data_IF_883082434386
#
_entry.id   IF_883082434386
#
_cell.length_a   1.000
_cell.length_b   1.000
_cell.length_c   1.000
_cell.angle_alpha   90.00
_cell.angle_beta   90.00
_cell.angle_gamma   90.00
#
_symmetry.space_group_name_H-M   'P 1'
#
loop_
_entity.id
_entity.type
_entity.pdbx_description
1 polymer ?
#
# COMPACT_ATOMS: atom_id res chain seq x y z
N UNK A 1 14.05 -23.98 11.79
CA UNK A 1 14.62 -22.30 11.64
C UNK A 1 13.53 -21.95 10.17
N UNK A 2 13.48 -20.94 10.36
CA UNK A 2 11.97 -20.95 8.95
C UNK A 2 12.70 -20.41 7.80
N UNK A 3 13.04 -21.00 6.84
CA UNK A 3 13.86 -21.03 5.93
C UNK A 3 12.74 -20.18 5.18
N UNK A 4 12.93 -18.76 4.09
CA UNK A 4 12.80 -18.61 2.89
C UNK A 4 13.85 -18.34 1.79
N UNK A 5 13.34 -18.13 0.58
CA UNK A 5 13.97 -18.70 -0.68
C UNK A 5 13.64 -18.48 -1.76
N UNK A 6 13.84 -17.01 -2.69
CA UNK A 6 13.03 -16.87 -3.76
C UNK A 6 13.76 -15.92 -4.80
N UNK A 7 13.60 -16.16 -5.94
CA UNK A 7 14.00 -15.29 -7.31
C UNK A 7 12.90 -14.25 -8.09
N UNK A 8 12.85 -12.84 -7.57
CA UNK A 8 11.86 -12.05 -8.13
C UNK A 8 12.59 -11.04 -9.15
N UNK A 9 11.63 -10.44 -9.66
CA UNK A 9 12.39 -9.64 -11.00
C UNK A 9 12.37 -8.21 -10.21
N UNK A 10 13.89 -7.51 -10.74
CA UNK A 10 14.13 -6.42 -9.81
C UNK A 10 13.21 -5.49 -10.36
N UNK A 11 12.79 -5.12 -10.87
CA UNK A 11 11.78 -4.14 -11.73
C UNK A 11 10.09 -4.53 -11.14
N UNK A 12 9.70 -5.91 -10.95
CA UNK A 12 8.51 -5.63 -9.90
C UNK A 12 8.75 -5.75 -8.35
N UNK A 13 9.65 -5.81 -7.86
CA UNK A 13 10.28 -5.82 -6.16
C UNK A 13 10.19 -4.54 -6.35
N UNK A 14 11.14 -3.30 -6.85
CA UNK A 14 11.16 -2.29 -7.20
C UNK A 14 10.05 -1.56 -6.55
N UNK A 15 9.13 -1.78 -7.70
CA UNK A 15 7.76 -1.20 -7.57
C UNK A 15 6.78 -1.32 -6.40
N UNK A 16 7.05 -2.47 -6.06
CA UNK A 16 5.94 -2.97 -4.99
C UNK A 16 6.56 -2.14 -3.81
N UNK A 17 8.23 -2.41 -3.66
CA UNK A 17 8.74 -1.50 -2.81
C UNK A 17 8.68 -0.15 -2.61
N UNK A 18 8.53 0.36 -3.70
CA UNK A 18 8.08 1.94 -3.65
C UNK A 18 7.15 2.56 -3.72
N UNK A 19 6.13 1.57 -3.80
CA UNK A 19 4.41 1.88 -3.13
C UNK A 19 4.59 1.59 -1.66
N UNK A 20 5.47 1.02 -0.99
CA UNK A 20 5.25 0.48 0.11
C UNK A 20 5.83 2.17 0.99
N UNK A 21 6.95 2.89 0.34
CA UNK A 21 7.33 4.33 1.06
C UNK A 21 6.55 5.13 1.14
N UNK A 22 5.12 5.21 0.79
CA UNK A 22 4.31 6.48 1.25
C UNK A 22 3.44 5.58 2.42
N UNK A 23 3.40 4.61 2.85
CA UNK A 23 2.89 4.18 4.15
C UNK A 23 3.58 3.97 4.56
N UNK A 24 4.85 3.63 5.24
CA UNK A 24 5.83 3.66 6.29
C UNK A 24 6.27 4.86 6.80
N UNK A 25 5.67 5.21 8.41
CA UNK A 25 6.74 6.46 8.61
C UNK A 25 8.48 6.30 8.92
N UNK A 26 8.75 6.51 8.60
CA UNK A 26 10.30 7.13 8.96
C UNK A 26 10.69 7.35 10.62
N UNK A 27 9.56 7.62 11.12
CA UNK A 27 10.41 8.04 12.42
C UNK A 27 9.27 7.85 13.39
N UNK A 28 9.26 6.18 13.46
CA UNK A 28 8.09 5.40 14.21
C UNK A 28 8.81 5.16 15.55
N UNK A 29 8.05 5.06 16.22
CA UNK A 29 8.65 4.71 17.95
C UNK A 29 8.72 2.97 18.06
N UNK A 30 7.74 2.34 17.01
CA UNK A 30 8.01 0.86 17.09
C UNK A 30 8.75 1.02 15.72
N UNK A 31 9.72 -0.06 15.99
CA UNK A 31 10.99 -0.41 14.49
C UNK A 31 10.24 -0.92 13.62
N UNK A 32 9.19 -1.84 14.37
CA UNK A 32 8.68 -2.94 12.83
C UNK A 32 8.06 -2.35 12.20
N UNK A 33 7.59 -0.98 12.52
CA UNK A 33 6.56 -0.35 11.34
C UNK A 33 7.68 0.52 10.26
N UNK A 34 8.61 0.25 10.55
CA UNK A 34 10.05 0.89 9.89
C UNK A 34 9.73 0.01 8.36
N UNK A 35 9.81 -0.99 8.63
CA UNK A 35 10.08 -2.38 8.30
C UNK A 35 8.65 -2.58 7.05
N UNK A 36 8.95 -3.84 5.97
CA UNK A 36 8.27 -4.54 5.41
C UNK A 36 8.08 -6.05 5.40
N UNK A 37 6.85 -6.50 5.59
CA UNK A 37 6.91 -7.71 5.63
C UNK A 37 7.02 -8.42 4.33
N UNK A 38 7.75 -9.69 4.12
CA UNK A 38 7.81 -10.50 2.85
C UNK A 38 7.28 -11.70 3.25
N UNK A 39 5.98 -11.97 2.30
CA UNK A 39 5.77 -13.31 2.66
C UNK A 39 5.68 -13.94 1.06
N UNK A 40 6.36 -14.73 1.38
CA UNK A 40 6.88 -16.08 -0.10
C UNK A 40 5.95 -17.02 0.40
N UNK A 41 4.87 -17.56 -0.48
CA UNK A 41 4.22 -18.89 -0.53
C UNK A 41 2.82 -18.68 -1.87
N UNK A 42 3.14 -20.05 -2.37
CA UNK A 42 2.46 -20.49 -3.56
C UNK A 42 2.71 -19.90 -4.74
N UNK A 43 4.14 -19.80 -4.90
CA UNK A 43 4.39 -19.27 -6.34
C UNK A 43 3.93 -17.50 -6.18
N UNK A 44 3.95 -16.97 -5.37
CA UNK A 44 3.39 -15.42 -4.99
C UNK A 44 4.44 -14.91 -4.01
N UNK A 45 4.97 -13.52 -3.93
CA UNK A 45 5.51 -12.66 -3.13
C UNK A 45 4.47 -11.47 -2.84
N UNK A 46 4.17 -12.01 -1.15
CA UNK A 46 3.17 -10.55 -0.88
C UNK A 46 4.09 -9.42 -0.02
N UNK A 47 4.00 -8.63 -0.43
CA UNK A 47 4.98 -7.28 0.36
C UNK A 47 3.67 -6.50 1.30
N UNK A 48 3.76 -6.52 2.44
CA UNK A 48 2.67 -5.58 3.13
C UNK A 48 3.64 -4.67 3.80
N UNK A 49 2.89 -3.22 4.10
CA UNK A 49 3.31 -2.29 4.74
C UNK A 49 2.10 -1.46 5.62
N UNK A 50 2.45 -1.24 6.87
CA UNK A 50 1.63 -0.30 7.25
C UNK A 50 2.43 0.56 8.69
N UNK A 51 1.45 1.51 8.83
CA UNK A 51 1.54 2.87 10.49
C UNK A 51 0.50 2.59 11.02
N UNK A 52 -0.35 1.64 11.20
CA UNK A 52 -1.26 1.17 12.37
C UNK A 52 -2.42 1.65 11.32
N UNK A 53 -2.47 2.23 10.93
CA UNK A 53 -4.03 3.25 10.24
C UNK A 53 -4.11 3.16 9.10
N UNK A 54 -3.42 2.60 8.51
CA UNK A 54 -3.03 2.13 6.60
C UNK A 54 -2.21 0.99 6.55
N UNK A 55 -2.64 -0.04 5.96
CA UNK A 55 -2.30 -1.19 5.37
C UNK A 55 -2.29 -1.30 3.75
N UNK A 56 -1.13 -0.99 3.74
CA UNK A 56 -0.66 -1.70 1.93
C UNK A 56 -0.69 -2.90 1.71
N UNK A 57 -1.08 -3.56 1.16
CA UNK A 57 -0.70 -4.96 0.63
C UNK A 57 -0.44 -5.22 -0.98
N UNK A 58 0.82 -5.63 -2.09
CA UNK A 58 1.25 -6.14 -2.59
C UNK A 58 1.51 -7.45 -3.34
N UNK A 59 0.95 -7.93 -4.31
CA UNK A 59 1.13 -9.37 -4.77
C UNK A 59 1.79 -9.40 -6.02
N UNK A 60 2.66 -9.76 -5.78
CA UNK A 60 3.86 -9.98 -7.04
C UNK A 60 3.76 -11.46 -7.23
N UNK A 61 2.77 -11.92 -8.83
CA UNK A 61 2.20 -13.08 -8.98
C UNK A 61 3.56 -13.77 -9.60
N UNK A 62 3.80 -15.15 -9.79
CA UNK A 62 4.74 -15.77 -10.54
C UNK A 62 6.16 -15.98 -10.34
N UNK A 63 6.33 -15.96 -9.10
CA UNK A 63 7.57 -15.93 -8.41
C UNK A 63 8.47 -16.89 -8.06
N UNK A 64 9.09 -17.57 -8.42
CA UNK A 64 9.89 -18.50 -8.48
C UNK A 64 10.42 -18.99 -6.91
N UNK A 65 9.29 -19.70 -6.16
CA UNK A 65 9.71 -19.70 -4.96
C UNK A 65 10.82 -20.88 -4.72
N UNK A 66 11.46 -21.34 -3.77
CA UNK A 66 12.37 -22.22 -3.79
C UNK A 66 12.20 -22.88 -2.69
N UNK A 67 12.25 -22.15 -1.50
CA UNK A 67 11.41 -22.22 -0.09
C UNK A 67 10.58 -21.52 0.39
N UNK A 68 9.37 -21.49 0.83
CA UNK A 68 8.19 -20.44 1.64
C UNK A 68 8.37 -20.32 2.79
N UNK A 69 7.90 -18.89 3.06
CA UNK A 69 8.98 -18.43 4.61
C UNK A 69 8.24 -17.02 4.53
N UNK A 70 8.57 -16.25 5.73
CA UNK A 70 8.23 -14.77 5.38
C UNK A 70 9.08 -14.39 6.81
N UNK A 71 9.57 -13.50 6.40
CA UNK A 71 10.48 -12.24 7.42
C UNK A 71 10.06 -10.58 6.87
N UNK A 72 10.57 -9.93 8.32
CA UNK A 72 10.43 -8.54 7.84
C UNK A 72 11.34 -7.53 7.65
N UNK A 73 12.16 -7.01 6.88
CA UNK A 73 13.42 -5.91 7.28
C UNK A 73 12.87 -4.37 6.40
N UNK A 74 13.78 -3.82 7.15
CA UNK A 74 13.72 -2.41 7.08
C UNK A 74 13.57 -1.41 5.03
N UNK A 75 11.85 -1.14 5.17
CA UNK A 75 11.91 -0.87 3.93
C UNK A 75 12.89 0.33 2.89
N UNK A 76 12.78 1.57 3.60
CA UNK A 76 13.52 2.03 2.70
C UNK A 76 15.23 1.58 2.33
N UNK A 77 16.23 0.71 3.35
CA UNK A 77 17.33 0.33 3.23
C UNK A 77 17.37 -1.00 1.98
N UNK A 78 16.02 -1.86 1.97
CA UNK A 78 15.40 -2.72 0.49
C UNK A 78 15.46 -2.13 -0.32
N UNK A 79 14.26 -1.10 -0.53
CA UNK A 79 14.39 -0.56 -1.18
C UNK A 79 15.45 0.18 -2.25
N UNK A 80 16.36 1.17 -1.88
CA UNK A 80 17.53 1.92 -1.65
C UNK A 80 18.55 0.75 -2.17
N UNK A 81 18.24 -0.46 -2.09
CA UNK A 81 19.49 -1.20 -2.33
C UNK A 81 19.07 -2.19 -3.81
N UNK A 82 17.38 -2.19 -3.32
CA UNK A 82 16.94 -2.82 -5.09
C UNK A 82 16.64 -1.95 -6.43
N UNK A 83 16.68 -0.22 -6.11
CA UNK A 83 16.55 0.27 -6.92
C UNK A 83 18.00 0.82 -7.95
N UNK A 84 19.02 0.08 -6.89
CA UNK A 84 20.54 0.16 -7.50
C UNK A 84 21.21 -0.84 -8.47
N UNK A 85 19.93 -2.08 -8.47
CA UNK A 85 20.72 -3.31 -9.77
C UNK A 85 19.96 -2.94 -10.84
N UNK A 86 20.56 -3.78 -11.71
CA UNK A 86 20.41 -3.46 -13.10
C UNK A 86 18.89 -4.07 -13.73
N UNK A 87 17.80 -3.12 -13.86
CA UNK A 87 16.85 -3.41 -14.83
C UNK A 87 16.61 -5.01 -15.08
N UNK A 88 15.70 -5.38 -15.58
CA UNK A 88 15.03 -6.68 -15.75
C UNK A 88 16.16 -7.98 -15.36
N UNK A 89 16.72 -7.72 -14.28
CA UNK A 89 17.64 -8.71 -13.75
C UNK A 89 17.32 -9.40 -12.23
N UNK A 90 16.82 -11.03 -12.33
CA UNK A 90 17.10 -11.17 -11.20
C UNK A 90 17.21 -11.15 -9.79
N UNK A 91 16.87 -10.60 -9.44
CA UNK A 91 17.29 -11.01 -7.65
C UNK A 91 17.05 -12.07 -6.75
N UNK A 92 17.70 -12.82 -5.95
CA UNK A 92 17.81 -14.25 -4.70
C UNK A 92 17.75 -13.57 -3.73
N UNK A 93 16.87 -13.96 -3.23
CA UNK A 93 16.45 -13.47 -1.75
C UNK A 93 16.44 -14.85 -0.71
N UNK A 94 17.21 -14.83 0.09
CA UNK A 94 16.86 -16.07 1.16
C UNK A 94 17.68 -15.68 2.51
N UNK A 95 16.78 -16.32 3.71
CA UNK A 95 17.11 -15.84 5.05
C UNK A 95 18.11 -16.78 5.44
N UNK A 96 19.18 -16.32 5.53
CA UNK A 96 20.75 -16.97 6.08
C UNK A 96 20.64 -17.54 7.51
N UNK A 97 19.55 -16.58 8.09
CA UNK A 97 19.42 -17.13 9.64
C UNK A 97 18.08 -16.24 9.87
N UNK A 98 17.42 -16.48 11.46
CA UNK A 98 16.29 -15.50 11.77
C UNK A 98 16.65 -14.16 11.76
N UNK A 99 18.38 -13.30 11.89
CA UNK A 99 17.90 -11.85 11.81
C UNK A 99 18.71 -11.51 10.50
N UNK A 100 18.87 -12.42 9.49
CA UNK A 100 19.49 -11.70 8.50
C UNK A 100 18.69 -12.38 6.93
N UNK A 101 18.13 -11.40 6.13
CA UNK A 101 17.74 -11.60 5.13
C UNK A 101 19.48 -10.68 3.75
N UNK A 102 19.65 -12.64 2.98
CA UNK A 102 21.06 -12.05 1.98
C UNK A 102 19.75 -11.98 0.69
N UNK A 103 20.63 -10.55 0.07
CA UNK A 103 20.02 -10.14 -1.40
C UNK A 103 21.15 -10.65 -2.22
N UNK A 104 21.37 -10.62 -3.60
CA UNK A 104 21.75 -11.36 -4.15
C UNK A 104 21.54 -11.17 -5.87
N UNK A 105 22.42 -10.28 -5.92
CA UNK A 105 21.94 -9.78 -7.50
C UNK A 105 23.53 -9.75 -8.70
N UNK A 106 23.47 -10.78 -9.58
CA UNK A 106 25.05 -10.65 -10.40
C UNK A 106 26.60 -11.35 -9.46
N UNK A 107 26.96 -10.02 -9.14
CA UNK A 107 28.22 -10.40 -8.58
C UNK A 107 28.29 -9.71 -7.17
N UNK A 108 26.94 -9.17 -6.50
CA UNK A 108 27.05 -8.32 -5.38
C UNK A 108 26.36 -9.10 -4.30
N UNK A 109 26.38 -8.87 -2.79
CA UNK A 109 25.56 -9.88 -2.19
C UNK A 109 24.96 -8.96 -0.99
N UNK A 110 24.46 -8.97 -0.12
CA UNK A 110 23.99 -8.06 0.82
C UNK A 110 23.59 -8.54 1.79
N UNK A 111 23.47 -8.33 3.41
CA UNK A 111 23.16 -8.91 4.30
C UNK A 111 22.29 -7.65 5.19
N UNK A 112 20.78 -7.78 4.95
CA UNK A 112 20.07 -6.85 5.72
C UNK A 112 19.31 -7.59 7.01
N UNK A 113 19.67 -6.41 7.99
CA UNK A 113 18.81 -6.80 9.15
C UNK A 113 17.53 -7.71 9.30
N UNK A 114 16.85 -8.15 9.93
CA UNK A 114 15.44 -8.61 9.97
C UNK A 114 14.88 -8.50 11.51
N UNK A 115 13.58 -8.34 11.65
CA UNK A 115 12.92 -8.73 12.69
C UNK A 115 11.69 -9.68 12.04
N UNK A 116 11.19 -10.54 13.46
CA UNK A 116 10.24 -11.56 13.21
C UNK A 116 9.47 -10.96 12.42
N UNK A 117 8.69 -11.88 11.66
CA UNK A 117 7.37 -11.77 10.75
C UNK A 117 6.02 -11.96 11.96
N UNK A 118 6.54 -12.52 12.93
CA UNK A 118 5.20 -13.12 13.86
C UNK A 118 5.14 -11.50 14.90
N UNK A 119 6.07 -10.33 14.91
CA UNK A 119 6.31 -9.22 15.43
C UNK A 119 5.51 -7.99 14.70
N UNK A 120 5.03 -8.77 13.27
CA UNK A 120 4.37 -7.78 12.36
C UNK A 120 2.87 -7.34 13.19
N UNK A 121 2.42 -6.04 13.05
CA UNK A 121 0.97 -6.63 13.11
C UNK A 121 -0.06 -6.40 11.96
N UNK A 122 -0.40 -7.36 11.65
CA UNK A 122 -1.52 -7.47 10.66
C UNK A 122 -2.86 -7.87 11.21
N UNK A 123 -4.19 -6.96 10.93
CA UNK A 123 -5.39 -7.01 11.23
C UNK A 123 -6.03 -8.54 10.61
N UNK A 124 -6.46 -9.18 11.15
CA UNK A 124 -7.20 -10.30 10.63
C UNK A 124 -8.55 -9.47 10.37
N UNK A 125 -8.66 -8.41 9.76
CA UNK A 125 -9.91 -7.99 9.27
C UNK A 125 -10.63 -8.54 7.72
N UNK A 126 -12.18 -9.25 7.88
CA UNK A 126 -12.34 -9.65 6.74
C UNK A 126 -13.26 -8.40 5.73
N UNK A 127 -12.15 -8.32 5.06
CA UNK A 127 -12.47 -7.12 3.49
C UNK A 127 -13.67 -7.62 2.62
N UNK A 128 -14.47 -8.05 3.09
CA UNK A 128 -15.02 -8.79 2.01
C UNK A 128 -16.78 -8.49 1.90
N UNK A 129 -17.60 -7.28 3.05
CA UNK A 129 -18.53 -7.48 3.29
C UNK A 129 -19.47 -6.36 2.11
N UNK A 130 -18.66 -5.72 1.49
CA UNK A 130 -19.42 -4.52 0.59
C UNK A 130 -18.25 -4.02 -0.45
N UNK A 131 -18.30 -4.92 -1.39
CA UNK A 131 -17.27 -4.61 -2.77
C UNK A 131 -18.26 -3.97 -3.48
N UNK A 132 -17.99 -2.93 -4.42
CA UNK A 132 -18.37 -2.31 -5.63
C UNK A 132 -16.73 -1.94 -6.67
N UNK A 133 -17.69 -1.96 -8.18
CA UNK A 133 -16.33 -1.27 -8.59
C UNK A 133 -16.65 0.09 -9.13
N UNK A 134 -15.26 1.14 -9.43
CA UNK A 134 -15.31 1.95 -9.70
C UNK A 134 -14.04 2.03 -10.90
N UNK A 135 -14.41 2.78 -11.68
CA UNK A 135 -13.34 3.10 -13.15
C UNK A 135 -11.66 3.42 -12.49
N UNK A 136 -10.77 3.15 -12.01
CA UNK A 136 -9.67 3.72 -11.96
C UNK A 136 -9.75 5.76 -12.21
N UNK A 137 -9.87 6.17 -13.58
CA UNK A 137 -9.77 7.02 -13.85
C UNK A 137 -10.37 8.36 -13.41
N UNK A 138 -12.19 7.52 -12.88
CA UNK A 138 -13.45 8.31 -12.29
C UNK A 138 -12.66 8.30 -10.95
N UNK A 139 -12.13 7.58 -10.19
CA UNK A 139 -12.13 7.77 -8.80
C UNK A 139 -10.63 8.61 -8.89
N UNK A 140 -9.83 8.45 -9.63
CA UNK A 140 -8.82 9.43 -9.38
C UNK A 140 -9.24 10.96 -9.70
N UNK A 141 -10.18 11.08 -10.86
CA UNK A 141 -10.71 12.66 -10.94
C UNK A 141 -11.12 13.03 -9.90
N UNK A 142 -12.45 12.17 -9.19
CA UNK A 142 -12.94 12.54 -7.90
C UNK A 142 -11.98 12.74 -6.66
N UNK A 143 -11.06 12.09 -6.61
CA UNK A 143 -10.27 12.55 -5.24
C UNK A 143 -9.38 13.79 -5.56
N UNK A 144 -8.37 14.28 -7.06
CA UNK A 144 -8.45 15.16 -6.88
C UNK A 144 -9.05 16.43 -7.09
N UNK A 145 -10.24 16.79 -7.43
CA UNK A 145 -11.48 17.69 -6.96
C UNK A 145 -11.23 17.81 -5.54
N UNK A 146 -10.70 16.93 -4.95
CA UNK A 146 -11.70 17.22 -3.52
C UNK A 146 -9.98 17.75 -2.86
N UNK A 147 -9.14 17.02 -2.98
CA UNK A 147 -7.93 16.78 -1.92
C UNK A 147 -7.40 17.65 -1.58
N UNK A 148 -7.52 19.51 -2.91
CA UNK A 148 -6.89 20.22 -2.09
C UNK A 148 -7.60 21.36 -0.79
N UNK A 149 -8.49 20.61 -0.91
CA UNK A 149 -9.67 21.50 0.97
C UNK A 149 -9.69 20.52 1.19
N UNK A 150 -8.87 19.58 1.50
CA UNK A 150 -8.69 18.94 3.08
C UNK A 150 -7.89 19.92 3.69
N UNK A 151 -8.07 20.05 5.42
CA UNK A 151 -7.55 20.58 5.99
C UNK A 151 -6.23 19.70 6.22
N UNK A 152 -5.45 20.95 7.16
CA UNK A 152 -3.81 20.55 7.24
C UNK A 152 -3.74 20.58 8.48
N UNK A 153 -4.95 20.48 9.50
CA UNK A 153 -4.99 21.08 10.51
C UNK A 153 -5.27 19.39 11.37
N UNK A 154 -4.13 18.55 11.93
CA UNK A 154 -4.39 17.27 12.60
C UNK A 154 -5.13 17.25 13.79
N UNK A 155 -5.60 18.60 14.61
CA UNK A 155 -6.50 18.40 15.62
C UNK A 155 -7.50 18.42 15.26
N UNK A 156 -8.31 18.47 14.01
CA UNK A 156 -9.64 18.42 13.19
C UNK A 156 -10.06 17.42 12.55
N UNK A 157 -10.12 16.09 13.28
CA UNK A 157 -9.60 14.70 12.36
C UNK A 157 -10.56 14.87 11.20
N UNK A 158 -11.64 15.04 11.52
CA UNK A 158 -13.13 15.11 10.32
C UNK A 158 -13.23 15.94 9.46
N UNK A 159 -12.00 17.19 9.72
CA UNK A 159 -11.36 17.90 8.20
C UNK A 159 -9.87 17.41 7.53
N UNK A 160 -9.44 16.45 8.65
CA UNK A 160 -8.27 15.97 7.79
C UNK A 160 -8.27 14.41 6.83
N UNK A 161 -9.49 14.82 5.82
CA UNK A 161 -9.78 13.88 4.73
C UNK A 161 -10.83 13.86 3.68
N UNK A 162 -11.18 13.48 3.03
CA UNK A 162 -12.35 13.23 2.38
C UNK A 162 -13.56 12.44 2.72
N UNK A 163 -14.48 13.14 3.28
CA UNK A 163 -16.04 12.32 3.02
C UNK A 163 -16.40 11.95 2.07
N UNK A 164 -17.07 10.26 1.48
CA UNK A 164 -17.16 9.80 0.62
C UNK A 164 -18.92 9.32 1.55
N UNK A 165 -19.49 9.04 0.56
CA UNK A 165 -20.91 9.14 0.83
C UNK A 165 -22.03 8.61 -0.32
N UNK A 166 -22.58 8.03 -0.61
CA UNK A 166 -23.79 7.45 -1.69
C UNK A 166 -24.81 9.35 -1.59
N UNK A 167 -24.94 9.82 -2.45
CA UNK A 167 -26.29 10.64 -2.93
C UNK A 167 -27.27 9.88 -3.81
N UNK A 168 -28.32 10.41 -3.97
CA UNK A 168 -29.55 9.93 -4.96
C UNK A 168 -30.17 10.55 -4.90
N UNK A 169 -30.47 11.48 -6.33
CA UNK A 169 -31.76 11.95 -7.31
C UNK A 169 -32.63 10.74 -7.39
N UNK A 170 -34.08 11.85 -7.47
CA UNK A 170 -35.55 10.40 -8.19
C UNK A 170 -35.10 9.47 -9.18
N UNK A 171 -34.10 9.37 -9.84
CA UNK A 171 -33.35 8.25 -11.10
C UNK A 171 -31.98 7.90 -10.87
N UNK A 172 -30.90 8.70 -10.05
CA UNK A 172 -29.84 8.50 -10.29
C UNK A 172 -28.99 8.18 -8.72
N UNK A 173 -28.04 7.26 -8.63
CA UNK A 173 -26.98 7.32 -7.42
C UNK A 173 -25.49 7.48 -8.03
N UNK A 174 -25.14 8.02 -6.83
CA UNK A 174 -23.93 8.76 -6.97
C UNK A 174 -23.00 8.81 -5.88
N UNK A 175 -22.02 8.29 -6.50
CA UNK A 175 -20.64 8.54 -5.03
C UNK A 175 -20.48 9.66 -4.82
N UNK A 176 -20.36 10.49 -4.15
CA UNK A 176 -19.89 11.57 -3.48
C UNK A 176 -19.00 11.84 -2.51
N UNK A 177 -17.87 13.12 -3.31
CA UNK A 177 -16.67 13.07 -2.18
C UNK A 177 -16.93 14.55 -1.84
N UNK A 178 -16.81 15.03 -0.59
CA UNK A 178 -16.61 16.18 -0.55
C UNK A 178 -15.44 16.17 0.72
N UNK A 179 -14.99 17.81 0.83
CA UNK A 179 -13.89 18.00 1.64
C UNK A 179 -14.04 19.50 2.04
N UNK A 180 -13.20 19.80 3.11
CA UNK A 180 -13.31 21.61 3.59
C UNK A 180 -12.41 21.87 4.42
N UNK A 181 -11.64 22.84 4.45
CA UNK A 181 -10.93 23.19 5.63
C UNK A 181 -11.04 24.20 6.14
N UNK A 182 -12.46 24.37 6.11
CA UNK A 182 -13.41 25.84 6.79
C UNK A 182 -13.17 26.76 6.51
N UNK A 183 -12.48 27.12 5.72
CA UNK A 183 -12.04 28.55 4.70
C UNK A 183 -12.83 28.18 2.92
N UNK A 184 -12.72 27.07 2.31
CA UNK A 184 -13.08 26.56 1.39
C UNK A 184 -13.45 25.14 1.08
N UNK A 185 -14.62 25.09 0.84
CA UNK A 185 -15.29 23.29 0.45
C UNK A 185 -15.36 22.70 -1.23
N UNK A 186 -15.30 21.40 -1.51
CA UNK A 186 -14.76 21.07 -2.73
C UNK A 186 -15.89 19.65 -2.41
N UNK A 187 -16.92 19.85 -3.19
CA UNK A 187 -17.93 18.36 -3.57
C UNK A 187 -17.82 18.15 -4.90
N UNK A 188 -17.45 16.72 -5.31
CA UNK A 188 -17.24 16.03 -6.46
C UNK A 188 -18.29 14.68 -6.65
N UNK A 189 -19.07 14.65 -7.70
CA UNK A 189 -19.89 13.09 -7.76
C UNK A 189 -19.33 12.18 -8.84
N UNK A 190 -19.98 11.40 -9.05
CA UNK A 190 -19.70 10.29 -10.39
C UNK A 190 -20.75 9.38 -10.42
N UNK A 191 -21.49 9.13 -11.37
CA UNK A 191 -22.51 8.67 -11.39
C UNK A 191 -22.23 7.24 -11.34
N UNK A 192 -23.47 6.41 -11.02
CA UNK A 192 -23.25 5.09 -10.06
C UNK A 192 -24.27 4.31 -11.45
N UNK A 193 -23.89 3.12 -11.93
CA UNK A 193 -25.03 2.63 -12.43
C UNK A 193 -26.02 2.08 -11.42
N UNK A 194 -25.75 1.28 -10.22
CA UNK A 194 -26.93 1.11 -8.89
C UNK A 194 -26.19 1.42 -7.51
N UNK A 195 -27.63 1.32 -7.19
CA UNK A 195 -27.63 1.80 -5.43
C UNK A 195 -26.18 0.95 -4.69
N UNK A 196 -25.54 1.52 -4.32
CA UNK A 196 -24.23 0.87 -3.34
C UNK A 196 -24.51 1.06 -2.25
N UNK A 197 -24.17 0.00 -1.44
CA UNK A 197 -24.52 0.22 0.46
C UNK A 197 -23.36 -0.10 0.88
N UNK A 198 -22.76 1.10 1.51
CA UNK A 198 -21.85 1.12 2.21
C UNK A 198 -22.26 2.41 3.93
N UNK A 199 -21.46 2.19 4.43
CA UNK A 199 -21.29 3.29 5.82
C UNK A 199 -20.65 4.77 5.11
N UNK A 200 -21.27 6.10 5.47
CA UNK A 200 -20.19 6.91 5.25
C UNK A 200 -19.10 6.99 5.90
N UNK A 201 -17.76 6.89 4.87
CA UNK A 201 -16.40 7.37 5.27
C UNK A 201 -15.85 8.59 5.16
N UNK A 202 -14.72 8.96 6.44
CA UNK A 202 -13.77 10.16 6.05
C UNK A 202 -12.76 8.95 5.35
N UNK A 203 -12.14 9.48 4.32
CA UNK A 203 -10.51 8.95 3.96
C UNK A 203 -9.72 9.51 4.78
N UNK A 204 -8.49 9.27 5.17
CA UNK A 204 -7.73 10.07 5.54
C UNK A 204 -6.54 10.69 4.46
N UNK A 205 -6.17 11.70 4.69
CA UNK A 205 -5.40 12.77 3.50
C UNK A 205 -4.41 11.90 3.39
N UNK A 206 -3.39 10.93 4.23
CA UNK A 206 -2.76 10.24 3.63
C UNK A 206 -2.84 9.22 2.85
N UNK A 207 -3.94 8.24 2.93
CA UNK A 207 -4.90 7.41 2.13
C UNK A 207 -5.07 7.79 0.72
N UNK A 208 -5.77 9.29 0.73
CA UNK A 208 -6.07 9.80 -0.47
C UNK A 208 -4.62 9.75 -1.04
N UNK A 209 -3.60 10.72 -0.80
CA UNK A 209 -2.06 10.90 -1.90
C UNK A 209 -1.96 9.17 -2.06
N UNK A 210 -1.97 8.44 -1.31
CA UNK A 210 -1.23 7.03 -1.70
C UNK A 210 -1.97 6.51 -2.70
N UNK A 211 -3.58 6.26 -2.59
CA UNK A 211 -4.35 5.84 -3.54
C UNK A 211 -4.37 6.89 -4.92
N UNK A 212 -4.30 7.85 -4.88
CA UNK A 212 -3.75 9.04 -6.17
C UNK A 212 -2.50 8.37 -6.59
N UNK A 213 -1.45 8.03 -5.90
CA UNK A 213 0.27 8.01 -6.38
C UNK A 213 -0.61 6.12 -7.40
N UNK A 214 -0.99 5.71 -6.33
CA UNK A 214 -1.95 4.33 -6.89
C UNK A 214 -2.63 4.42 -8.42
N UNK A 215 -3.38 5.17 -8.49
CA UNK A 215 -4.08 5.56 -9.85
C UNK A 215 -3.57 5.69 -10.70
N UNK A 216 -2.74 6.82 -10.25
CA UNK A 216 -2.00 7.71 -11.79
C UNK A 216 -0.99 6.81 -12.23
N UNK A 217 -0.33 5.31 -11.44
CA UNK A 217 0.38 4.54 -12.05
C UNK A 217 0.11 3.54 -12.84
N UNK A 218 -1.26 3.43 -12.82
CA UNK A 218 -1.95 2.36 -13.48
C UNK A 218 -3.38 2.41 -14.35
N UNK A 219 -2.47 1.71 -15.61
CA UNK A 219 -3.15 1.89 -16.86
C UNK A 219 -4.31 1.24 -17.57
N UNK A 220 -5.48 0.89 -16.02
CA UNK A 220 -6.85 0.34 -15.88
C UNK A 220 -8.15 0.90 -16.30
#
# INVERSE_FOLDING_TARGET
IKKMKFNVNQQDLQQALNYCQGVIEKRSTLPILSNVLLNASNSDLTITATDLDLIFIHKINNVEILEEGNTTTTSSVIYDLIRKFSSGKKINLFLKDASKLQVESEKSIFNLNCISATDFPLTDEDFNENEFLIKSKELLKLLNKCKFSVSNDETRHYLSGIFFHQTQTEENFFLTAAATDSHRMSISKIRLNEKISFEPIILPKKTIFQLCSLLESYDG
#
